data_IF_801365911283
#
_entry.id   IF_801365911283
#
_cell.length_a   1.000
_cell.length_b   1.000
_cell.length_c   1.000
_cell.angle_alpha   90.00
_cell.angle_beta   90.00
_cell.angle_gamma   90.00
#
_symmetry.space_group_name_H-M   'P 1'
#
loop_
_entity.id
_entity.type
_entity.pdbx_description
1 polymer ?
#
# COMPACT_ATOMS: atom_id res chain seq x y z
N UNK A 1 -3.09 18.45 -9.96
CA UNK A 1 -1.89 19.44 -9.83
C UNK A 1 -0.76 18.75 -8.50
N UNK A 2 0.38 17.78 -8.92
CA UNK A 2 1.14 17.48 -8.24
C UNK A 2 1.56 18.24 -6.98
N UNK A 3 1.79 18.24 -5.37
CA UNK A 3 2.49 18.98 -4.99
C UNK A 3 3.76 19.16 -5.14
N UNK A 4 4.47 18.93 -5.82
CA UNK A 4 5.78 19.43 -6.42
C UNK A 4 6.70 20.14 -5.63
N UNK A 5 6.05 21.06 -5.06
CA UNK A 5 6.41 22.53 -4.05
C UNK A 5 6.68 21.56 -2.51
N UNK A 6 5.73 20.38 -1.85
CA UNK A 6 5.91 19.87 -1.30
C UNK A 6 7.06 19.02 -1.25
N UNK A 7 7.16 17.80 -2.25
CA UNK A 7 8.29 16.89 -2.04
C UNK A 7 9.72 18.40 -2.11
N UNK A 8 9.78 18.99 -3.16
CA UNK A 8 10.75 19.57 -3.50
C UNK A 8 11.52 20.49 -2.06
N UNK A 9 10.13 21.56 -1.38
CA UNK A 9 10.89 21.84 0.01
C UNK A 9 11.70 21.01 0.77
N UNK A 10 10.77 19.86 0.77
CA UNK A 10 11.42 18.75 1.67
C UNK A 10 12.98 18.21 1.46
N UNK A 11 12.77 18.00 -0.12
CA UNK A 11 14.36 17.73 -0.75
C UNK A 11 15.51 18.76 -0.14
N UNK A 12 15.42 19.99 -0.39
CA UNK A 12 15.82 21.13 -0.51
C UNK A 12 15.68 22.27 0.23
N UNK A 13 15.17 21.92 1.86
CA UNK A 13 15.37 22.99 2.96
C UNK A 13 15.00 22.15 4.62
N UNK A 14 16.67 21.81 4.49
CA UNK A 14 16.88 20.67 5.45
C UNK A 14 16.93 21.52 6.96
N UNK A 15 16.22 22.90 7.47
CA UNK A 15 16.51 23.44 8.08
C UNK A 15 15.26 24.22 9.03
N UNK A 16 13.52 23.20 8.39
CA UNK A 16 12.77 23.04 8.39
C UNK A 16 12.57 22.13 9.95
N UNK A 17 11.91 22.40 10.66
CA UNK A 17 11.30 21.63 12.36
C UNK A 17 11.08 20.26 11.81
N UNK A 18 11.72 19.15 12.53
CA UNK A 18 11.46 17.17 11.72
C UNK A 18 9.80 17.39 12.01
N UNK A 19 9.39 17.74 12.63
CA UNK A 19 7.55 17.44 13.17
C UNK A 19 6.92 17.69 11.87
N UNK A 20 7.36 19.29 11.32
CA UNK A 20 6.35 19.73 10.52
C UNK A 20 6.13 19.36 9.22
N UNK A 21 7.90 18.85 9.04
CA UNK A 21 8.01 18.25 7.82
C UNK A 21 7.31 16.62 7.49
N UNK A 22 7.40 16.19 8.52
CA UNK A 22 6.53 15.02 9.00
C UNK A 22 5.41 15.07 8.99
N UNK A 23 4.34 15.74 9.54
CA UNK A 23 2.76 15.92 8.97
C UNK A 23 2.84 16.25 7.22
N UNK A 24 3.60 17.12 6.59
CA UNK A 24 3.25 17.06 5.27
C UNK A 24 3.52 16.13 4.35
N UNK A 25 4.46 15.47 4.49
CA UNK A 25 4.62 14.19 3.82
C UNK A 25 3.66 12.76 4.43
N UNK A 26 3.31 12.94 5.17
CA UNK A 26 2.50 12.07 6.02
C UNK A 26 1.22 12.84 5.26
N UNK A 27 0.60 13.70 5.30
CA UNK A 27 -0.62 14.12 4.96
C UNK A 27 -0.89 14.29 3.26
N UNK A 28 0.50 14.44 2.97
CA UNK A 28 0.62 14.01 1.38
C UNK A 28 0.37 12.58 0.86
N UNK A 29 0.77 11.95 1.41
CA UNK A 29 0.92 10.20 1.26
C UNK A 29 -0.20 10.04 1.41
N UNK A 30 -1.30 10.64 2.55
CA UNK A 30 -2.16 9.74 3.32
C UNK A 30 -3.50 10.50 1.91
N UNK A 31 -2.98 11.74 1.55
CA UNK A 31 -3.82 12.60 0.59
C UNK A 31 -4.20 12.24 -0.47
N UNK A 32 -3.11 11.62 -1.19
CA UNK A 32 -3.26 10.70 -2.75
C UNK A 32 -3.74 9.38 -2.31
N UNK A 33 -3.74 8.61 -0.99
CA UNK A 33 -4.49 7.46 -1.08
C UNK A 33 -5.67 7.85 -0.95
N UNK A 34 -6.28 9.15 -0.75
CA UNK A 34 -7.81 9.25 -0.10
C UNK A 34 -8.27 10.38 -1.60
N UNK A 35 -7.58 10.61 -2.32
CA UNK A 35 -7.63 11.40 -3.55
C UNK A 35 -8.74 11.31 -3.82
N UNK A 36 -10.25 11.72 -3.93
CA UNK A 36 -11.38 11.50 -5.21
C UNK A 36 -10.26 12.62 -6.27
N UNK A 37 -10.16 11.59 -7.32
CA UNK A 37 -10.04 11.63 -8.72
C UNK A 37 -11.15 11.99 -9.45
N UNK A 38 -11.33 13.62 -9.18
CA UNK A 38 -12.35 14.34 -10.59
C UNK A 38 -12.07 14.29 -11.99
N UNK A 39 -11.51 13.04 -12.31
CA UNK A 39 -11.65 12.61 -13.53
C UNK A 39 -12.51 11.31 -13.70
N UNK A 40 -13.31 11.32 -14.93
CA UNK A 40 -14.29 10.14 -14.39
C UNK A 40 -13.29 8.75 -15.23
N UNK A 41 -12.23 8.83 -15.65
CA UNK A 41 -11.46 7.87 -16.18
C UNK A 41 -10.35 7.60 -15.56
N UNK A 42 -10.28 8.10 -14.33
CA UNK A 42 -8.88 8.05 -13.40
C UNK A 42 -9.38 7.43 -12.23
N UNK A 43 -9.46 5.93 -12.29
CA UNK A 43 -9.70 4.91 -11.48
C UNK A 43 -8.47 4.31 -10.56
N UNK A 44 -7.27 5.33 -10.42
CA UNK A 44 -6.03 5.63 -10.02
C UNK A 44 -5.44 5.08 -8.43
N UNK A 45 -6.59 3.92 -7.78
CA UNK A 45 -5.61 3.69 -5.98
C UNK A 45 -6.23 2.19 -6.08
N UNK A 46 -5.12 1.33 -6.09
CA UNK A 46 -5.02 -0.28 -5.64
C UNK A 46 -6.25 -0.24 -4.54
N UNK A 47 -6.56 0.37 -3.76
CA UNK A 47 -7.76 0.43 -2.63
C UNK A 47 -8.63 0.18 -3.66
N UNK A 48 -9.26 1.14 -4.37
CA UNK A 48 -10.52 1.29 -5.37
C UNK A 48 -10.41 0.25 -6.29
N UNK A 49 -9.53 -0.61 -7.01
CA UNK A 49 -9.31 -1.54 -7.71
C UNK A 49 -9.52 -2.78 -6.85
N UNK A 50 -9.09 -2.99 -5.55
CA UNK A 50 -9.38 -4.23 -4.33
C UNK A 50 -10.81 -4.31 -4.56
N UNK A 51 -11.44 -2.71 -3.93
CA UNK A 51 -12.57 -3.32 -4.18
C UNK A 51 -13.29 -3.28 -5.07
N UNK A 52 -13.33 -2.72 -6.20
CA UNK A 52 -13.66 -3.42 -7.56
C UNK A 52 -13.79 -4.63 -7.73
N UNK A 53 -12.43 -5.35 -7.66
CA UNK A 53 -12.26 -6.63 -7.87
C UNK A 53 -13.28 -7.69 -6.72
N UNK A 54 -13.43 -7.16 -5.60
CA UNK A 54 -14.18 -7.47 -4.55
C UNK A 54 -16.11 -7.75 -5.32
N UNK A 55 -16.26 -6.78 -5.56
CA UNK A 55 -17.59 -6.22 -6.02
C UNK A 55 -18.00 -6.90 -7.61
N UNK A 56 -16.86 -7.90 -8.19
CA UNK A 56 -16.93 -8.60 -9.67
C UNK A 56 -16.91 -7.56 -10.47
N UNK A 57 -16.27 -6.01 -10.30
CA UNK A 57 -16.16 -5.15 -11.15
C UNK A 57 -15.30 -4.96 -12.35
N UNK A 58 -14.60 -6.32 -13.03
CA UNK A 58 -13.81 -6.38 -13.41
C UNK A 58 -12.61 -5.27 -14.80
N UNK A 59 -13.84 -5.00 -15.25
CA UNK A 59 -13.45 -3.82 -16.08
C UNK A 59 -13.26 -2.69 -15.73
N UNK A 60 -12.82 -2.26 -14.20
CA UNK A 60 -12.70 -1.53 -13.29
C UNK A 60 -10.93 -1.81 -13.03
N UNK A 61 -10.75 -2.96 -12.71
CA UNK A 61 -9.49 -4.01 -12.27
C UNK A 61 -8.40 -4.02 -13.89
N UNK A 62 -7.61 -3.54 -14.03
CA UNK A 62 -6.51 -3.49 -14.43
C UNK A 62 -4.76 -4.50 -14.41
N UNK A 63 -4.31 -4.62 -14.76
CA UNK A 63 -3.10 -5.84 -14.36
C UNK A 63 -3.39 -6.98 -13.71
N UNK A 64 -2.24 -7.47 -13.32
CA UNK A 64 -2.34 -8.56 -12.27
C UNK A 64 -1.88 -8.31 -10.94
N UNK A 65 -2.37 -9.09 -9.37
CA UNK A 65 -1.76 -8.64 -8.51
C UNK A 65 -0.06 -9.80 -8.41
N UNK A 66 0.91 -8.72 -7.65
CA UNK A 66 1.79 -9.86 -7.81
C UNK A 66 2.43 -9.30 -6.04
N UNK A 67 2.85 -8.71 -6.13
CA UNK A 67 3.28 -8.24 -4.32
C UNK A 67 2.38 -6.90 -4.00
N UNK A 68 2.28 -6.92 -2.76
CA UNK A 68 1.16 -5.55 -1.87
C UNK A 68 2.10 -5.62 -0.95
N UNK A 69 1.64 -4.04 0.30
CA UNK A 69 1.87 -4.09 1.46
C UNK A 69 0.53 -3.35 2.32
N UNK A 70 0.69 -3.05 3.68
CA UNK A 70 0.07 -1.53 4.45
C UNK A 70 0.75 -0.53 3.85
N UNK A 71 -0.18 0.22 3.85
CA UNK A 71 0.02 1.73 3.08
C UNK A 71 0.73 2.45 4.18
N UNK A 72 0.53 2.25 5.93
CA UNK A 72 1.34 2.03 7.16
C UNK A 72 2.82 1.91 7.05
N UNK A 73 3.15 0.33 6.37
CA UNK A 73 4.22 0.01 6.76
C UNK A 73 5.12 1.02 5.44
N UNK A 74 4.61 1.35 4.32
CA UNK A 74 5.60 1.73 3.33
C UNK A 74 5.91 3.29 3.92
N UNK A 75 5.20 3.76 4.59
CA UNK A 75 5.21 5.18 4.63
C UNK A 75 6.61 4.88 6.09
N UNK A 76 6.21 4.24 6.79
CA UNK A 76 7.10 4.10 7.97
C UNK A 76 8.41 3.63 7.08
N UNK A 77 8.67 2.66 6.11
CA UNK A 77 9.85 2.71 5.29
C UNK A 77 10.11 4.00 4.76
N UNK A 78 9.35 5.09 4.48
CA UNK A 78 10.26 6.01 3.81
C UNK A 78 10.60 7.17 5.10
N UNK A 79 10.05 7.09 6.43
CA UNK A 79 10.53 7.91 7.35
C UNK A 79 11.22 7.28 8.05
N UNK A 80 12.10 5.87 7.55
CA UNK A 80 13.36 5.25 8.06
C UNK A 80 14.38 5.66 7.77
N UNK A 81 14.05 5.58 6.41
CA UNK A 81 15.24 6.30 5.27
C UNK A 81 15.97 7.63 6.00
N UNK A 82 14.53 8.62 6.04
CA UNK A 82 15.45 9.80 6.70
C UNK A 82 15.80 9.93 7.92
N UNK A 83 15.07 9.02 9.05
CA UNK A 83 15.56 8.71 10.53
C UNK A 83 16.95 8.11 10.85
N UNK A 84 17.22 7.30 10.24
CA UNK A 84 18.52 6.19 10.73
C UNK A 84 19.56 6.71 9.36
N UNK A 85 20.40 7.18 10.53
CA UNK A 85 21.76 7.74 9.63
C UNK A 85 22.58 6.65 8.90
N UNK A 86 22.25 5.45 9.47
CA UNK A 86 22.57 3.84 9.08
C UNK A 86 22.59 3.98 7.73
N UNK A 87 20.92 4.40 6.76
CA UNK A 87 20.22 4.27 5.50
C UNK A 87 21.03 5.21 4.26
N UNK A 88 21.47 4.87 3.40
CA UNK A 88 22.23 6.08 2.68
C UNK A 88 22.57 4.67 1.61
N UNK A 89 22.29 5.68 0.27
CA UNK A 89 21.86 5.30 -0.93
C UNK A 89 21.57 3.92 -0.98
N UNK A 90 20.61 3.55 -0.43
CA UNK A 90 20.11 2.06 -0.53
C UNK A 90 18.52 2.09 -1.27
N UNK A 91 17.97 1.10 -1.70
CA UNK A 91 16.96 0.87 -2.27
C UNK A 91 15.98 0.04 -1.61
N UNK A 92 15.12 0.52 -0.67
CA UNK A 92 13.97 -0.11 -0.15
C UNK A 92 12.75 -0.58 -0.78
N UNK A 93 11.97 -1.92 -0.82
CA UNK A 93 11.17 -2.36 -1.05
C UNK A 93 10.29 -2.59 -0.27
N UNK A 94 9.39 -1.43 -0.05
CA UNK A 94 8.22 -1.85 0.41
C UNK A 94 6.63 -2.57 0.06
N UNK A 95 7.26 -3.88 -0.24
CA UNK A 95 6.10 -4.90 -0.47
C UNK A 95 6.46 -5.91 0.50
N UNK A 96 5.07 -7.21 0.90
CA UNK A 96 5.86 -8.39 1.49
C UNK A 96 4.70 -9.39 0.98
N UNK A 97 3.62 -8.88 0.97
CA UNK A 97 2.78 -10.37 0.61
C UNK A 97 2.63 -10.49 -1.06
N UNK A 98 2.86 -11.55 -1.73
CA UNK A 98 2.40 -12.18 -2.83
C UNK A 98 0.80 -13.02 -3.07
N UNK A 99 0.12 -12.18 -4.04
CA UNK A 99 -1.05 -13.14 -4.19
C UNK A 99 -1.84 -12.60 -5.42
N UNK A 100 -3.20 -13.11 -5.74
CA UNK A 100 -3.60 -13.12 -7.03
C UNK A 100 -5.11 -12.05 -6.49
N UNK A 101 -5.68 -11.39 -7.97
CA UNK A 101 -7.36 -10.78 -7.40
C UNK A 101 -7.81 -12.12 -6.58
N UNK A 102 -7.97 -13.31 -7.18
CA UNK A 102 -9.08 -14.49 -6.92
C UNK A 102 -8.78 -14.72 -4.92
N UNK A 103 -7.13 -14.87 -4.88
CA UNK A 103 -7.36 -14.64 -3.46
C UNK A 103 -7.07 -13.96 -2.67
N UNK A 104 -7.26 -12.55 -3.33
CA UNK A 104 -7.65 -11.84 -2.06
C UNK A 104 -9.41 -11.85 -1.75
N UNK A 105 -9.58 -11.79 -3.01
CA UNK A 105 -11.31 -12.06 -2.99
C UNK A 105 -11.68 -13.05 -1.97
N UNK A 106 -11.38 -13.88 -2.04
CA UNK A 106 -11.49 -15.60 -1.25
C UNK A 106 -10.90 -14.88 0.51
N UNK A 107 -9.99 -14.14 0.29
CA UNK A 107 -9.64 -13.80 1.66
C UNK A 107 -10.52 -12.71 2.26
N UNK A 108 -10.97 -11.35 2.19
CA UNK A 108 -12.07 -10.58 2.09
C UNK A 108 -13.10 -11.79 2.69
N UNK A 109 -13.48 -12.59 1.68
CA UNK A 109 -14.94 -13.12 1.90
C UNK A 109 -15.05 -13.85 3.11
N UNK A 110 -13.79 -14.12 3.77
CA UNK A 110 -13.45 -14.84 5.07
C UNK A 110 -13.25 -13.82 6.15
N UNK A 111 -12.43 -12.37 6.07
CA UNK A 111 -12.12 -11.84 7.10
C UNK A 111 -13.96 -11.55 7.93
N UNK A 112 -14.69 -11.23 7.31
CA UNK A 112 -15.71 -10.57 7.90
C UNK A 112 -17.02 -10.82 7.36
N UNK A 113 -18.30 -10.91 7.92
CA UNK A 113 -19.57 -10.52 7.39
C UNK A 113 -19.66 -9.38 6.19
N UNK A 114 -19.15 -8.46 6.61
CA UNK A 114 -19.23 -7.44 5.81
C UNK A 114 -18.36 -8.07 4.38
N UNK A 115 -17.20 -8.25 4.17
CA UNK A 115 -16.52 -9.09 3.62
C UNK A 115 -17.09 -10.25 2.47
N UNK A 116 -17.50 -10.72 3.28
CA UNK A 116 -18.68 -11.66 2.44
C UNK A 116 -19.71 -10.78 2.20
N UNK A 117 -20.85 -10.14 2.43
CA UNK A 117 -21.96 -9.24 1.75
C UNK A 117 -20.59 -8.61 0.32
N UNK A 118 -19.53 -8.07 0.84
CA UNK A 118 -19.09 -7.70 -0.40
C UNK A 118 -18.72 -7.76 -1.43
N UNK A 119 -18.59 -8.94 -1.19
CA UNK A 119 -17.77 -10.16 -2.50
C UNK A 119 -18.51 -10.54 -3.85
N UNK A 120 -18.97 -10.76 -4.73
CA UNK A 120 -20.03 -10.01 -5.77
C UNK A 120 -19.48 -10.52 -6.98
N UNK A 121 -20.54 -11.52 -8.08
CA UNK A 121 -20.17 -12.12 -9.21
C UNK A 121 -19.07 -13.24 -8.94
N UNK A 122 -18.41 -13.88 -10.37
CA UNK A 122 -17.55 -14.76 -10.37
C UNK A 122 -16.04 -13.98 -10.27
N UNK A 123 -14.98 -14.90 -10.19
CA UNK A 123 -13.54 -15.00 -10.39
C UNK A 123 -13.15 -14.41 -12.01
N UNK A 124 -12.23 -13.95 -11.50
CA UNK A 124 -11.44 -13.74 -13.04
C UNK A 124 -11.12 -14.50 -13.78
N UNK A 125 -11.02 -14.96 -14.97
CA UNK A 125 -11.05 -16.05 -15.79
C UNK A 125 -9.67 -15.93 -16.11
N UNK A 126 -8.49 -15.61 -15.26
CA UNK A 126 -7.18 -15.37 -15.08
C UNK A 126 -6.52 -16.60 -14.53
N UNK A 127 -5.98 -16.98 -15.86
CA UNK A 127 -5.20 -18.72 -14.78
C UNK A 127 -3.36 -17.81 -14.71
N UNK A 128 -2.81 -18.05 -13.71
CA UNK A 128 -1.14 -18.07 -13.38
C UNK A 128 -1.18 -16.54 -12.28
N UNK A 129 -0.08 -16.35 -11.47
CA UNK A 129 0.25 -16.04 -10.22
C UNK A 129 1.83 -15.38 -10.08
N UNK A 130 2.49 -14.20 -10.02
CA UNK A 130 3.59 -14.02 -10.06
C UNK A 130 4.47 -14.93 -9.16
N UNK A 131 5.81 -15.88 -10.00
CA UNK A 131 6.57 -16.00 -9.38
C UNK A 131 7.87 -15.86 -9.02
N UNK A 132 7.93 -14.26 -9.18
CA UNK A 132 9.13 -13.46 -8.65
C UNK A 132 9.58 -13.94 -6.82
N UNK A 133 10.74 -14.05 -7.00
CA UNK A 133 11.27 -13.77 -5.58
C UNK A 133 11.58 -12.86 -4.98
N UNK A 134 11.34 -12.01 -3.80
CA UNK A 134 11.32 -11.19 -3.54
C UNK A 134 12.04 -11.49 -2.19
N UNK A 135 12.13 -12.66 -1.24
CA UNK A 135 12.52 -12.93 -0.04
C UNK A 135 13.52 -11.77 0.87
N UNK A 136 14.61 -12.12 0.25
CA UNK A 136 16.04 -10.95 0.63
C UNK A 136 15.37 -9.49 0.83
N UNK A 137 14.58 -9.04 -0.32
CA UNK A 137 14.25 -7.63 -0.20
C UNK A 137 13.44 -7.14 0.92
N UNK A 138 12.24 -8.26 0.86
CA UNK A 138 11.35 -8.50 1.54
C UNK A 138 12.41 -8.56 3.37
N UNK A 139 12.55 -9.09 3.33
CA UNK A 139 13.66 -9.29 5.02
C UNK A 139 14.40 -7.72 5.00
N UNK A 140 14.88 -7.42 4.47
CA UNK A 140 15.71 -6.23 4.61
C UNK A 140 14.78 -5.08 4.83
N UNK A 141 13.70 -5.10 4.20
CA UNK A 141 12.75 -3.75 4.67
C UNK A 141 12.10 -4.60 6.62
N UNK A 142 11.82 -5.08 6.31
CA UNK A 142 11.18 -5.91 7.89
C UNK A 142 11.99 -5.44 8.83
N UNK A 143 13.41 -5.86 8.54
CA UNK A 143 14.54 -5.48 9.57
C UNK A 143 14.83 -4.03 9.93
N UNK A 144 14.67 -3.49 8.90
CA UNK A 144 14.12 -1.87 8.99
C UNK A 144 13.51 -1.49 10.05
N UNK A 145 11.82 -2.10 9.28
CA UNK A 145 10.70 -1.88 10.37
C UNK A 145 11.05 -2.16 11.90
N UNK A 146 11.24 -3.37 12.06
CA UNK A 146 12.46 -3.84 13.65
C UNK A 146 13.07 -2.50 14.19
N UNK A 147 14.06 -1.98 13.64
CA UNK A 147 14.85 -0.97 13.71
C UNK A 147 13.76 0.17 14.78
N UNK A 148 13.42 0.43 13.78
CA UNK A 148 12.44 2.00 14.03
C UNK A 148 11.43 1.49 15.11
N UNK A 149 11.11 0.00 15.53
CA UNK A 149 10.49 -0.29 16.90
C UNK A 149 9.44 -0.89 16.54
N UNK A 150 8.98 -1.51 15.13
CA UNK A 150 7.70 -1.81 15.06
C UNK A 150 8.08 -3.63 14.99
N UNK A 151 6.88 -4.73 14.75
CA UNK A 151 7.55 -6.32 14.86
C UNK A 151 7.59 -6.86 13.66
N UNK A 152 7.42 -5.75 12.22
CA UNK A 152 7.85 -6.21 11.23
C UNK A 152 6.51 -5.58 10.40
N UNK A 153 6.29 -6.21 9.03
CA UNK A 153 5.00 -5.81 8.35
C UNK A 153 3.63 -6.47 8.80
N UNK A 154 2.85 -5.39 8.43
CA UNK A 154 1.46 -6.14 9.07
C UNK A 154 0.76 -7.36 8.21
N UNK A 155 0.46 -8.08 9.25
CA UNK A 155 -0.56 -8.90 9.07
C UNK A 155 -2.04 -9.23 7.61
N UNK A 156 -1.92 -10.13 6.48
CA UNK A 156 -2.61 -9.88 5.59
C UNK A 156 -3.89 -9.73 6.38
N UNK A 157 -4.25 -10.15 7.32
CA UNK A 157 -5.32 -10.27 8.20
C UNK A 157 -5.74 -8.63 8.35
N UNK A 158 -4.58 -8.43 9.02
CA UNK A 158 -4.75 -6.86 9.33
C UNK A 158 -4.92 -5.89 8.37
N UNK A 159 -4.09 -5.58 7.42
CA UNK A 159 -4.35 -5.33 5.87
C UNK A 159 -5.69 -4.93 5.57
N UNK A 160 -6.68 -6.50 5.14
CA UNK A 160 -7.91 -6.84 4.96
C UNK A 160 -8.80 -6.13 6.06
N UNK A 161 -8.95 -6.02 7.02
CA UNK A 161 -9.73 -5.90 8.01
C UNK A 161 -9.29 -3.94 8.02
N UNK A 162 -8.31 -3.57 8.22
CA UNK A 162 -8.26 -2.01 7.64
C UNK A 162 -8.78 -1.54 6.70
N UNK A 163 -8.93 -2.31 5.31
CA UNK A 163 -9.41 -2.33 4.25
C UNK A 163 -11.47 -2.43 4.38
N UNK A 164 -11.64 -3.30 4.93
CA UNK A 164 -13.31 -3.25 5.25
C UNK A 164 -13.56 -2.00 5.99
N UNK A 165 -12.45 -1.96 7.09
CA UNK A 165 -13.37 -0.89 8.09
C UNK A 165 -13.41 0.44 7.54
N UNK A 166 -12.46 0.83 6.17
CA UNK A 166 -12.73 1.84 5.62
C UNK A 166 -13.41 2.20 4.33
N UNK A 167 -14.34 1.03 4.18
CA UNK A 167 -15.39 0.98 3.04
C UNK A 167 -16.82 1.62 4.18
#
# INVERSE_FOLDING_TARGET
>A
MFNYEAIRKAFYEPNVDDLDRFVDVYSASRALANWPSGHPENTSSTFRMLKAAAEGEWDKVFGQVAYYTDVQDAARLLIAVVALPSLGNERIFAYCHNSTWNELRYKIRLTSLKGEKLVKGKDRAVEGRDLSNAGALIKRAEDILREIGQQGFASEEDILRGFLDSL
#
